data_IF_022686005052
#
_entry.id   IF_022686005052
#
_cell.length_a   1.000
_cell.length_b   1.000
_cell.length_c   1.000
_cell.angle_alpha   90.00
_cell.angle_beta   90.00
_cell.angle_gamma   90.00
#
_symmetry.space_group_name_H-M   'P 1'
#
loop_
_entity.id
_entity.type
_entity.pdbx_description
1 polymer ?
#
# COMPACT_ATOMS: atom_id res chain seq x y z
N UNK A 1 17.16 8.61 -17.58
CA UNK A 1 15.63 8.65 -17.28
C UNK A 1 15.45 8.56 -15.63
N UNK A 2 14.40 9.06 -15.17
CA UNK A 2 13.68 9.48 -14.12
C UNK A 2 12.82 8.54 -13.61
N UNK A 3 12.73 7.60 -12.75
CA UNK A 3 11.97 6.73 -12.22
C UNK A 3 11.61 7.56 -11.48
N UNK A 4 10.43 8.56 -11.29
CA UNK A 4 9.83 9.64 -10.59
C UNK A 4 9.40 8.19 -8.83
N UNK A 5 9.34 8.62 -7.65
CA UNK A 5 9.28 7.71 -6.96
C UNK A 5 7.50 7.68 -6.34
N UNK A 6 7.21 7.50 -7.40
CA UNK A 6 5.54 7.83 -7.24
C UNK A 6 5.03 6.77 -8.44
N UNK A 7 5.16 5.66 -8.46
CA UNK A 7 4.20 4.49 -8.51
C UNK A 7 2.69 4.48 -8.11
N UNK A 8 1.75 4.93 -8.46
CA UNK A 8 0.83 5.12 -7.65
C UNK A 8 0.50 4.10 -6.77
N UNK A 9 0.25 3.41 -5.27
CA UNK A 9 0.21 2.87 -4.61
C UNK A 9 -1.15 1.47 -5.30
N UNK A 10 -2.01 2.50 -5.89
CA UNK A 10 -3.05 1.46 -6.68
C UNK A 10 -2.00 0.95 -7.64
N UNK A 11 -1.17 1.34 -8.37
CA UNK A 11 -0.02 0.60 -9.04
C UNK A 11 0.34 -0.23 -8.97
N UNK A 12 1.09 -0.56 -7.69
CA UNK A 12 1.24 -1.21 -7.26
C UNK A 12 0.56 -2.33 -6.60
N UNK A 13 -0.70 -2.16 -6.33
CA UNK A 13 -1.87 -2.68 -5.58
C UNK A 13 -2.41 -3.78 -6.63
N UNK A 14 -2.59 -2.78 -7.85
CA UNK A 14 -2.73 -3.97 -9.20
C UNK A 14 -2.24 -4.60 -9.83
N UNK A 15 -0.68 -4.49 -9.80
CA UNK A 15 0.34 -5.57 -9.64
C UNK A 15 0.31 -6.85 -9.28
N UNK A 16 0.38 -6.22 -7.88
CA UNK A 16 0.12 -7.81 -7.13
C UNK A 16 -1.16 -8.53 -7.31
N UNK A 17 -1.99 -7.70 -7.28
CA UNK A 17 -3.48 -8.76 -7.91
C UNK A 17 -3.19 -9.10 -9.16
N UNK A 18 -2.58 -8.67 -10.18
CA UNK A 18 -2.40 -9.30 -11.54
C UNK A 18 -1.13 -10.94 -11.47
N UNK A 19 -0.20 -10.40 -10.97
CA UNK A 19 0.77 -11.60 -10.61
C UNK A 19 -0.22 -12.77 -9.74
N UNK A 20 -0.90 -13.11 -8.38
CA UNK A 20 -2.12 -13.41 -7.82
C UNK A 20 -2.61 -14.13 -8.64
N UNK A 21 -2.98 -13.56 -9.87
CA UNK A 21 -4.28 -14.24 -10.68
C UNK A 21 -5.46 -13.68 -10.19
N UNK A 22 -5.72 -12.72 -9.91
CA UNK A 22 -6.94 -12.06 -9.42
C UNK A 22 -7.38 -11.15 -10.26
N UNK A 23 -6.73 -10.33 -10.66
CA UNK A 23 -7.31 -9.34 -11.93
C UNK A 23 -6.07 -9.68 -13.31
N UNK A 24 -6.54 -9.40 -14.38
CA UNK A 24 -5.90 -9.41 -15.69
C UNK A 24 -5.61 -8.40 -16.19
N UNK A 25 -4.08 -8.22 -17.04
CA UNK A 25 -3.42 -7.19 -16.96
C UNK A 25 -3.77 -6.24 -17.35
N UNK A 26 -5.20 -5.86 -18.32
CA UNK A 26 -5.85 -4.74 -18.51
C UNK A 26 -6.74 -4.44 -17.90
N UNK A 27 -7.61 -5.46 -16.92
CA UNK A 27 -8.50 -5.34 -15.88
C UNK A 27 -8.12 -3.89 -14.76
N UNK A 28 -8.99 -3.35 -14.74
CA UNK A 28 -8.69 -1.95 -13.76
C UNK A 28 -9.47 -2.68 -12.01
N UNK A 29 -8.85 -2.97 -11.07
CA UNK A 29 -8.87 -3.30 -9.58
C UNK A 29 -10.93 -2.81 -9.35
N UNK A 30 -11.65 -3.48 -8.75
CA UNK A 30 -12.39 -2.85 -7.65
C UNK A 30 -12.35 -2.16 -6.81
N UNK A 31 -13.45 -1.03 -6.62
CA UNK A 31 -12.86 -0.02 -5.65
C UNK A 31 -13.16 -1.18 -4.46
N UNK A 32 -13.44 -2.13 -3.95
CA UNK A 32 -14.02 -2.97 -3.46
C UNK A 32 -12.63 -3.40 -2.60
N UNK A 33 -11.57 -4.18 -3.98
CA UNK A 33 -10.15 -4.77 -3.88
C UNK A 33 -9.43 -3.78 -3.14
N UNK A 34 -9.47 -2.53 -4.20
CA UNK A 34 -8.51 -1.46 -3.51
C UNK A 34 -8.49 -0.99 -1.95
N UNK A 35 -9.78 -1.15 -1.10
CA UNK A 35 -10.17 -1.10 -0.09
C UNK A 35 -9.83 -2.16 0.82
N UNK A 36 -9.83 -3.33 0.34
CA UNK A 36 -9.20 -4.68 1.01
C UNK A 36 -7.78 -4.34 1.24
N UNK A 37 -7.47 -3.96 -0.30
CA UNK A 37 -5.71 -3.48 0.03
C UNK A 37 -4.90 -2.76 1.06
N UNK A 38 -6.08 -1.78 0.93
CA UNK A 38 -5.71 -0.50 2.14
C UNK A 38 -5.69 -1.31 3.43
N UNK A 39 -6.72 -1.83 3.53
CA UNK A 39 -7.09 -2.70 5.30
C UNK A 39 -6.16 -3.38 5.30
N UNK A 40 -5.77 -4.35 4.77
CA UNK A 40 -4.27 -5.08 5.01
C UNK A 40 -3.25 -4.16 5.03
N UNK A 41 -2.83 -3.49 4.48
CA UNK A 41 -1.26 -2.23 4.69
C UNK A 41 -1.53 -1.72 5.85
N UNK A 42 -3.19 -1.34 6.06
CA UNK A 42 -3.25 -0.49 7.82
C UNK A 42 -3.29 -1.42 8.76
N UNK A 43 -3.33 -2.91 8.62
CA UNK A 43 -3.32 -3.89 9.66
C UNK A 43 -1.56 -4.32 9.67
N UNK A 44 -0.69 -4.22 8.67
CA UNK A 44 0.78 -4.37 8.35
C UNK A 44 1.35 -3.39 9.29
N UNK A 45 0.57 -2.16 9.38
CA UNK A 45 1.37 -0.32 9.97
C UNK A 45 1.13 -0.60 11.73
N UNK A 46 -0.37 -1.24 11.82
CA UNK A 46 -0.49 -1.36 13.06
C UNK A 46 0.67 -2.76 13.96
N UNK A 47 0.92 -3.83 13.13
CA UNK A 47 1.79 -4.57 13.55
C UNK A 47 3.05 -3.78 13.37
N UNK A 48 3.58 -3.14 12.85
CA UNK A 48 4.74 -2.61 12.66
C UNK A 48 5.13 -1.79 14.03
N UNK A 49 3.78 -0.90 14.46
CA UNK A 49 3.69 -0.41 15.89
C UNK A 49 4.76 -1.06 16.73
N UNK A 50 4.42 -2.19 16.94
CA UNK A 50 4.77 -2.98 17.90
C UNK A 50 6.23 -3.22 17.96
N UNK A 51 7.07 -3.48 17.12
CA UNK A 51 8.13 -3.37 16.78
C UNK A 51 9.24 -2.06 16.65
N UNK A 52 8.45 -0.65 16.36
CA UNK A 52 9.35 0.32 16.48
C UNK A 52 10.08 0.53 17.83
N UNK A 53 11.13 0.70 16.97
CA UNK A 53 12.40 1.74 17.93
C UNK A 53 11.88 3.43 17.77
N UNK A 54 12.10 3.84 18.75
CA UNK A 54 11.89 5.68 18.55
C UNK A 54 12.64 6.26 17.44
N UNK A 55 13.67 5.89 17.02
CA UNK A 55 14.22 6.28 15.59
C UNK A 55 13.68 6.24 14.23
N UNK A 56 13.10 4.48 14.46
CA UNK A 56 12.85 4.05 13.22
C UNK A 56 11.44 2.90 13.51
N UNK A 57 10.69 3.20 13.50
CA UNK A 57 9.13 2.39 13.51
C UNK A 57 8.49 2.19 12.23
N UNK A 58 8.70 1.33 12.04
CA UNK A 58 7.97 0.39 10.70
C UNK A 58 6.69 0.85 10.11
N UNK A 59 6.01 1.03 11.58
CA UNK A 59 4.20 1.24 11.26
C UNK A 59 4.52 2.67 10.76
N UNK A 60 5.43 3.59 11.07
CA UNK A 60 5.22 4.90 10.22
C UNK A 60 5.88 5.13 8.94
N UNK A 61 7.31 4.18 8.86
CA UNK A 61 7.37 4.24 7.69
C UNK A 61 6.43 3.72 6.57
N UNK A 62 5.76 2.33 6.78
CA UNK A 62 4.83 1.68 6.05
C UNK A 62 3.31 3.26 5.99
N UNK A 63 2.87 3.92 6.65
CA UNK A 63 1.99 4.72 6.87
C UNK A 63 2.93 6.18 5.66
N UNK A 64 3.91 6.28 5.81
CA UNK A 64 4.44 7.75 4.91
C UNK A 64 4.52 6.92 3.44
N UNK A 65 4.75 5.74 3.21
CA UNK A 65 4.89 5.12 2.05
C UNK A 65 3.26 4.91 1.08
N UNK A 66 2.17 4.52 1.78
CA UNK A 66 0.83 4.31 1.42
C UNK A 66 -0.05 5.18 1.98
N UNK A 67 -0.18 6.15 2.86
CA UNK A 67 -0.98 7.13 2.93
C UNK A 67 -0.04 8.56 3.62
N UNK A 68 0.70 8.72 2.10
CA UNK A 68 1.11 9.99 2.06
C UNK A 68 0.17 11.14 2.44
N UNK A 69 -1.32 11.15 2.20
CA UNK A 69 -1.76 12.44 2.67
C UNK A 69 -2.28 12.07 4.06
N UNK A 70 -2.73 13.09 5.13
CA UNK A 70 -3.14 12.53 6.22
C UNK A 70 -5.05 12.65 6.15
N UNK A 71 -5.74 12.41 5.00
CA UNK A 71 -7.05 12.55 5.09
C UNK A 71 -7.01 11.16 4.17
N UNK A 72 -6.10 10.01 3.63
CA UNK A 72 -6.15 9.13 3.51
C UNK A 72 -6.84 7.96 4.13
N UNK A 73 -7.70 7.27 3.96
CA UNK A 73 -8.57 6.64 4.87
C UNK A 73 -7.70 5.44 5.70
#
# INVERSE_FOLDING_TARGET
MSHSPLVSVDQDLKEIAIQAGLLEPDQEPSGALLAYGYDIIAACARIGDRYGDPERNPGDHIRAVFFPHPDAP
#
